data_IF_614701683358
#
_entry.id   IF_614701683358
#
_cell.length_a   1.000
_cell.length_b   1.000
_cell.length_c   1.000
_cell.angle_alpha   90.00
_cell.angle_beta   90.00
_cell.angle_gamma   90.00
#
_symmetry.space_group_name_H-M   'P 1'
#
loop_
_entity.id
_entity.type
_entity.pdbx_description
1 polymer ?
#
# COMPACT_ATOMS: atom_id res chain seq x y z
N UNK A 1 47.49 -10.35 -34.01
CA UNK A 1 47.25 -10.81 -32.88
C UNK A 1 46.21 -10.78 -32.34
N UNK A 2 45.23 -11.60 -32.37
CA UNK A 2 43.85 -11.91 -31.84
C UNK A 2 43.84 -12.02 -30.41
N UNK A 3 43.37 -10.38 -29.74
CA UNK A 3 43.45 -10.53 -28.03
C UNK A 3 41.84 -11.45 -27.76
N UNK A 4 42.13 -12.08 -26.82
CA UNK A 4 40.93 -13.65 -26.68
C UNK A 4 40.31 -12.52 -25.62
N UNK A 5 38.77 -12.61 -26.02
CA UNK A 5 37.92 -11.96 -25.72
C UNK A 5 36.98 -12.08 -24.47
N UNK A 6 37.64 -12.11 -22.98
CA UNK A 6 37.40 -12.84 -22.34
C UNK A 6 36.09 -12.76 -22.01
N UNK A 7 35.37 -14.34 -22.18
CA UNK A 7 34.27 -14.20 -22.23
C UNK A 7 33.67 -14.04 -20.48
N UNK A 8 33.22 -12.64 -19.87
CA UNK A 8 33.15 -12.78 -18.86
C UNK A 8 31.97 -12.34 -18.66
N UNK A 9 31.85 -13.17 -17.22
CA UNK A 9 30.31 -13.43 -16.59
C UNK A 9 29.20 -12.22 -16.93
N UNK A 10 28.42 -11.60 -17.59
CA UNK A 10 27.52 -10.35 -17.95
C UNK A 10 26.93 -10.62 -16.61
N UNK A 11 26.61 -10.02 -15.53
CA UNK A 11 25.59 -9.42 -14.38
C UNK A 11 24.67 -8.43 -14.85
N UNK A 12 23.57 -8.32 -14.93
CA UNK A 12 22.29 -7.54 -14.94
C UNK A 12 21.79 -7.55 -14.18
N UNK A 13 21.92 -6.10 -13.48
CA UNK A 13 20.88 -5.60 -12.82
C UNK A 13 19.54 -4.90 -13.22
N UNK A 14 18.02 -5.49 -12.93
CA UNK A 14 17.36 -4.08 -13.56
C UNK A 14 16.51 -3.37 -12.35
N UNK A 15 16.42 -2.09 -12.52
CA UNK A 15 15.87 -0.90 -12.20
C UNK A 15 14.80 -0.48 -12.68
N UNK A 16 13.72 -0.37 -11.62
CA UNK A 16 12.26 0.59 -12.70
C UNK A 16 12.02 1.59 -11.24
N UNK A 17 12.65 2.73 -11.91
CA UNK A 17 12.84 4.47 -11.45
C UNK A 17 11.07 4.67 -11.51
N UNK A 18 10.54 5.15 -10.80
CA UNK A 18 9.38 5.92 -10.55
C UNK A 18 9.67 7.03 -10.98
N UNK A 19 8.45 7.75 -11.58
CA UNK A 19 8.86 9.21 -12.00
C UNK A 19 8.47 9.88 -10.64
N UNK A 20 8.88 10.99 -10.46
CA UNK A 20 8.94 11.92 -9.82
C UNK A 20 7.69 12.72 -10.14
N UNK A 21 6.74 12.34 -8.65
CA UNK A 21 5.69 12.88 -8.70
C UNK A 21 5.75 14.33 -7.87
N UNK A 22 4.93 15.50 -8.26
CA UNK A 22 4.18 16.59 -7.50
C UNK A 22 3.63 16.46 -6.37
N UNK A 23 3.82 15.05 -5.31
CA UNK A 23 2.56 15.04 -4.42
C UNK A 23 2.09 13.37 -4.36
N UNK A 24 1.87 13.02 -3.75
CA UNK A 24 1.14 11.92 -3.16
C UNK A 24 -0.36 11.77 -2.26
N UNK A 25 -1.24 11.03 -3.51
CA UNK A 25 -2.41 10.24 -2.74
C UNK A 25 -2.82 9.11 -2.28
N UNK A 26 -3.03 9.38 -0.89
CA UNK A 26 -2.64 8.00 0.00
C UNK A 26 -4.17 8.10 0.44
N UNK A 27 -4.92 5.96 0.34
CA UNK A 27 -5.75 5.65 0.59
C UNK A 27 -5.28 4.62 1.51
N UNK A 28 -5.91 4.74 3.28
CA UNK A 28 -6.17 3.57 3.84
C UNK A 28 -7.43 2.53 3.24
N UNK A 29 -7.37 1.69 3.18
CA UNK A 29 -8.51 0.92 3.44
C UNK A 29 -8.60 0.04 4.37
N UNK A 30 -9.66 0.59 5.08
CA UNK A 30 -9.65 -0.39 6.37
C UNK A 30 -10.65 -1.40 6.73
N UNK A 31 -10.55 -2.47 6.93
CA UNK A 31 -11.34 -3.57 7.73
C UNK A 31 -12.32 -2.78 8.78
N UNK A 32 -13.35 -2.87 8.83
CA UNK A 32 -14.07 -2.69 10.37
C UNK A 32 -14.59 -3.72 10.81
N UNK A 33 -14.71 -4.65 10.79
CA UNK A 33 -15.21 -5.99 11.06
C UNK A 33 -14.82 -6.16 12.29
N UNK A 34 -16.10 -6.73 13.27
CA UNK A 34 -15.46 -6.96 14.37
C UNK A 34 -13.99 -6.87 15.36
N UNK A 35 -13.57 -8.38 14.68
CA UNK A 35 -11.97 -8.58 15.17
C UNK A 35 -11.13 -7.44 15.19
N UNK A 36 -10.94 -6.70 14.16
CA UNK A 36 -10.48 -5.79 13.76
C UNK A 36 -10.27 -4.66 14.83
N UNK A 37 -11.37 -4.37 16.18
CA UNK A 37 -11.35 -3.40 17.32
C UNK A 37 -9.88 -3.72 18.01
N UNK A 38 -9.10 -4.95 18.30
CA UNK A 38 -8.04 -4.83 18.69
C UNK A 38 -6.57 -4.75 17.84
N UNK A 39 -6.64 -3.78 16.70
CA UNK A 39 -5.98 -3.56 16.06
C UNK A 39 -5.97 -1.60 15.89
N UNK A 40 -6.91 -0.98 16.63
CA UNK A 40 -7.22 0.27 16.74
C UNK A 40 -5.97 0.91 17.01
N UNK A 41 -5.31 0.88 17.99
CA UNK A 41 -4.39 1.74 18.49
C UNK A 41 -3.23 1.37 17.68
N UNK A 42 -2.28 0.31 16.82
CA UNK A 42 -1.32 -0.05 16.14
C UNK A 42 -1.69 1.01 15.25
N UNK A 43 -3.28 0.82 14.43
CA UNK A 43 -3.53 1.41 13.34
C UNK A 43 -3.31 2.70 13.38
N UNK A 44 -3.48 2.98 14.46
CA UNK A 44 -3.49 4.94 14.58
C UNK A 44 -1.76 5.25 14.53
N UNK A 45 -1.25 4.23 15.17
CA UNK A 45 0.39 4.18 15.31
C UNK A 45 1.22 4.36 13.99
N UNK A 46 0.61 3.29 13.17
CA UNK A 46 1.16 3.34 11.66
C UNK A 46 0.66 4.39 11.13
N UNK A 47 -0.31 4.69 11.03
CA UNK A 47 -0.69 6.51 10.22
C UNK A 47 0.12 7.66 10.58
N UNK A 48 0.43 7.49 11.95
CA UNK A 48 1.24 8.49 12.23
C UNK A 48 2.56 8.58 12.39
N UNK A 49 3.01 6.96 12.10
CA UNK A 49 4.44 6.69 11.95
C UNK A 49 4.65 7.28 9.92
N UNK A 50 3.31 6.96 9.23
CA UNK A 50 3.60 6.98 7.95
C UNK A 50 3.23 8.59 7.83
N UNK A 51 2.60 9.50 8.49
CA UNK A 51 2.67 11.32 8.34
C UNK A 51 4.26 12.14 9.03
N UNK A 52 5.02 11.24 9.76
CA UNK A 52 6.07 11.79 10.02
C UNK A 52 7.07 11.28 9.00
N UNK A 53 6.46 10.15 8.30
CA UNK A 53 7.83 9.78 7.03
C UNK A 53 7.63 10.64 6.40
N UNK A 54 6.37 10.72 5.78
CA UNK A 54 5.81 11.97 4.59
C UNK A 54 7.05 13.17 4.31
N UNK A 55 7.00 13.23 2.87
CA UNK A 55 7.64 14.56 3.14
C UNK A 55 6.83 16.10 3.53
N UNK A 56 7.37 16.80 4.30
CA UNK A 56 6.44 18.01 4.79
C UNK A 56 5.42 18.98 4.17
N UNK A 57 5.89 18.64 2.55
CA UNK A 57 4.66 19.06 1.13
C UNK A 57 3.82 18.06 0.57
N UNK A 58 2.80 18.29 0.35
CA UNK A 58 1.88 18.27 -0.93
C UNK A 58 1.81 16.89 -1.02
N UNK A 59 0.99 15.91 0.57
CA UNK A 59 0.75 14.71 0.85
C UNK A 59 -1.19 14.72 1.02
N UNK A 60 -1.71 14.13 0.50
CA UNK A 60 -3.10 13.69 1.54
C UNK A 60 -3.25 12.31 1.33
N UNK A 61 -3.69 11.86 2.50
CA UNK A 61 -4.24 10.81 3.10
C UNK A 61 -5.77 10.62 3.68
N UNK A 62 -6.30 9.99 2.91
CA UNK A 62 -7.75 9.39 3.27
C UNK A 62 -7.88 8.04 4.09
N UNK A 63 -8.90 7.35 5.28
CA UNK A 63 -9.26 6.38 5.65
C UNK A 63 -10.91 5.99 5.05
N UNK A 64 -10.94 4.93 4.20
CA UNK A 64 -12.28 4.44 3.62
C UNK A 64 -12.32 2.92 4.27
N UNK A 65 -13.42 2.64 4.42
CA UNK A 65 -13.88 1.02 5.32
C UNK A 65 -13.67 0.56 3.52
N UNK A 66 -12.98 -0.68 3.97
CA UNK A 66 -12.96 -2.55 2.85
C UNK A 66 -14.43 -2.56 2.33
N UNK A 67 -15.92 -2.46 2.91
CA UNK A 67 -16.63 -2.62 3.03
C UNK A 67 -17.17 -1.16 1.60
N UNK A 68 -17.23 -1.76 -0.41
CA UNK A 68 -17.58 -0.83 -0.74
C UNK A 68 -18.73 0.04 -0.77
N UNK A 69 -19.72 -0.82 0.23
CA UNK A 69 -21.24 0.29 -0.09
C UNK A 69 -21.01 1.36 1.02
N UNK A 70 -19.86 1.28 2.10
CA UNK A 70 -19.24 1.94 3.10
C UNK A 70 -18.34 3.61 2.14
N UNK A 71 -17.72 2.53 1.66
CA UNK A 71 -16.42 3.69 0.77
C UNK A 71 -17.72 4.80 -0.09
N UNK A 72 -18.29 4.16 -0.96
CA UNK A 72 -18.80 4.81 -1.98
C UNK A 72 -19.87 6.17 -1.81
N UNK A 73 -19.62 5.90 -0.29
CA UNK A 73 -20.54 7.06 0.58
C UNK A 73 -20.15 7.58 1.41
N UNK A 74 -18.69 7.92 1.66
CA UNK A 74 -17.71 8.04 2.26
C UNK A 74 -17.42 9.62 1.43
N UNK A 75 -17.93 10.65 2.87
CA UNK A 75 -17.44 12.11 2.51
C UNK A 75 -16.05 13.02 3.35
N UNK A 76 -15.62 12.25 3.85
CA UNK A 76 -14.32 12.55 4.79
C UNK A 76 -13.68 13.21 3.70
N UNK A 77 -13.00 14.14 4.14
CA UNK A 77 -11.49 15.55 3.23
C UNK A 77 -9.99 14.45 3.63
N UNK A 78 -9.26 14.20 3.01
CA UNK A 78 -7.30 13.79 3.64
C UNK A 78 -7.37 14.94 4.49
N UNK A 79 -6.41 14.01 5.23
CA UNK A 79 -5.39 14.52 6.10
C UNK A 79 -4.37 15.31 5.20
N UNK A 80 -3.90 16.34 5.56
CA UNK A 80 -2.66 17.09 4.91
C UNK A 80 -1.55 17.51 6.00
N UNK A 81 -0.63 17.77 5.18
CA UNK A 81 0.53 18.65 6.00
C UNK A 81 -0.64 19.66 6.89
N UNK A 82 0.47 18.98 8.33
CA UNK A 82 0.33 19.90 9.46
C UNK A 82 -0.68 19.21 10.36
N UNK A 83 -1.74 17.89 10.17
CA UNK A 83 -2.54 17.08 10.57
C UNK A 83 -1.63 16.15 11.47
N UNK A 84 -2.24 15.72 12.16
CA UNK A 84 -1.45 14.80 13.55
C UNK A 84 -2.54 13.85 13.30
N UNK A 85 -1.81 12.86 14.70
CA UNK A 85 -2.92 11.55 15.04
C UNK A 85 -3.94 11.80 15.79
N UNK A 86 -4.46 12.87 16.34
CA UNK A 86 -5.31 12.73 16.84
C UNK A 86 -6.89 13.34 15.17
N UNK A 87 -6.29 14.31 15.02
CA UNK A 87 -6.85 14.35 13.19
C UNK A 87 -7.12 12.76 12.78
N UNK A 88 -6.26 11.97 13.00
CA UNK A 88 -6.23 10.78 12.10
C UNK A 88 -6.84 10.18 12.93
N UNK A 89 -6.84 10.02 14.50
CA UNK A 89 -8.00 9.09 14.90
C UNK A 89 -9.34 9.57 14.91
N UNK A 90 -9.90 11.07 15.02
CA UNK A 90 -11.06 11.30 14.56
C UNK A 90 -11.58 10.89 13.16
N UNK A 91 -11.02 11.00 11.78
CA UNK A 91 -11.14 10.28 10.71
C UNK A 91 -11.59 8.45 11.28
N UNK A 92 -10.57 8.13 11.59
CA UNK A 92 -10.90 6.29 11.85
C UNK A 92 -12.33 6.45 13.02
N UNK A 93 -12.52 7.16 13.27
CA UNK A 93 -13.78 7.25 14.07
C UNK A 93 -15.16 7.39 13.59
N UNK A 94 -15.03 7.90 12.52
CA UNK A 94 -15.84 8.10 11.49
C UNK A 94 -16.51 6.65 10.31
N UNK A 95 -15.49 5.97 10.49
CA UNK A 95 -15.61 4.50 10.09
C UNK A 95 -16.73 3.66 10.56
N UNK A 96 -17.36 3.31 10.07
CA UNK A 96 -18.57 2.82 10.59
C UNK A 96 -18.62 0.63 10.48
N UNK A 97 -18.59 0.53 11.80
CA UNK A 97 -18.44 -1.06 11.42
C UNK A 97 -18.96 -1.64 10.51
N UNK A 98 -18.56 -2.86 9.73
CA UNK A 98 -18.51 -3.13 8.17
C UNK A 98 -18.48 -4.81 8.46
N UNK A 99 -19.14 -5.74 7.88
CA UNK A 99 -18.80 -7.22 7.48
C UNK A 99 -18.35 -7.79 6.58
N UNK A 100 -17.82 -6.46 5.54
CA UNK A 100 -17.30 -7.02 4.43
C UNK A 100 -16.12 -6.82 4.11
N UNK A 101 -15.00 -7.67 3.76
CA UNK A 101 -13.64 -7.24 3.20
C UNK A 101 -13.19 -6.97 2.03
N UNK A 102 -13.97 -6.46 0.82
CA UNK A 102 -13.79 -6.00 -0.08
C UNK A 102 -13.21 -5.05 -0.55
N UNK A 103 -11.45 -4.86 -0.31
CA UNK A 103 -10.79 -4.08 -0.48
C UNK A 103 -10.74 -3.75 -1.80
N UNK A 104 -10.56 -4.22 -2.37
CA UNK A 104 -10.35 -3.68 -4.42
C UNK A 104 -11.56 -3.32 -4.65
N UNK A 105 -12.57 -3.99 -4.59
CA UNK A 105 -14.33 -3.28 -4.72
C UNK A 105 -14.15 -1.91 -4.06
N UNK A 106 -13.52 -1.51 -2.79
CA UNK A 106 -13.71 -0.69 -1.81
C UNK A 106 -12.65 0.71 -2.48
N UNK A 107 -11.35 0.53 -3.07
CA UNK A 107 -10.90 1.42 -3.99
C UNK A 107 -11.31 2.00 -5.31
N UNK A 108 -11.76 0.73 -5.72
CA UNK A 108 -12.81 1.36 -7.19
C UNK A 108 -13.77 2.22 -7.36
N UNK A 109 -14.92 1.75 -6.06
CA UNK A 109 -16.07 2.50 -5.96
C UNK A 109 -15.81 3.67 -5.47
N UNK A 110 -14.32 3.94 -4.52
CA UNK A 110 -14.45 5.22 -3.69
C UNK A 110 -13.29 6.29 -5.01
N UNK A 111 -12.21 5.72 -5.99
CA UNK A 111 -12.02 6.32 -7.06
C UNK A 111 -12.79 7.13 -7.84
N UNK A 112 -13.94 5.80 -8.46
CA UNK A 112 -14.61 5.94 -9.65
C UNK A 112 -15.79 6.49 -9.23
N UNK A 113 -16.94 5.55 -8.37
CA UNK A 113 -17.94 6.50 -8.06
C UNK A 113 -18.41 7.32 -7.01
N UNK A 114 -17.46 7.55 -5.49
CA UNK A 114 -17.74 8.61 -4.79
C UNK A 114 -17.84 10.12 -5.34
N UNK A 115 -18.73 10.44 -5.12
CA UNK A 115 -18.86 11.90 -5.39
C UNK A 115 -17.47 12.64 -4.78
N UNK A 116 -17.31 13.07 -3.58
CA UNK A 116 -16.41 13.29 -3.03
C UNK A 116 -15.03 13.13 -3.47
N UNK A 117 -14.16 12.06 -3.66
CA UNK A 117 -12.90 11.45 -4.11
C UNK A 117 -12.55 12.76 -5.25
N UNK A 118 -13.24 12.82 -6.40
CA UNK A 118 -12.68 13.82 -7.30
C UNK A 118 -12.57 15.03 -7.19
N UNK A 119 -13.01 15.20 -5.73
CA UNK A 119 -12.82 16.81 -5.23
C UNK A 119 -11.21 17.16 -4.87
N UNK A 120 -10.85 16.18 -3.96
CA UNK A 120 -9.36 16.23 -3.36
C UNK A 120 -8.32 15.32 -4.53
N UNK A 121 -8.69 14.35 -4.89
CA UNK A 121 -7.38 13.52 -5.48
C UNK A 121 -7.15 14.07 -6.57
N UNK A 122 -5.95 13.62 -6.84
CA UNK A 122 -4.90 14.68 -8.45
C UNK A 122 -4.48 13.46 -9.35
N UNK A 123 -5.12 14.03 -10.42
CA UNK A 123 -4.92 12.67 -11.70
C UNK A 123 -2.95 13.08 -11.87
N UNK A 124 -2.63 13.77 -11.23
CA UNK A 124 -0.74 13.82 -11.28
C UNK A 124 0.15 13.58 -10.51
N UNK A 125 -0.57 13.32 -9.63
CA UNK A 125 -0.22 13.18 -7.95
C UNK A 125 0.07 11.46 -7.78
N UNK A 126 1.08 10.75 -7.47
CA UNK A 126 1.13 9.79 -6.77
C UNK A 126 -0.01 8.55 -6.27
N UNK A 127 -0.02 7.27 -6.49
CA UNK A 127 -1.22 6.84 -5.27
C UNK A 127 -1.00 6.12 -4.86
N UNK A 128 -0.89 5.93 -3.29
CA UNK A 128 -0.59 4.64 -2.65
C UNK A 128 -1.84 4.42 -2.08
N UNK A 129 -1.71 2.74 -2.08
CA UNK A 129 -3.62 2.55 -1.46
C UNK A 129 -2.27 1.24 -0.48
N UNK A 130 -3.04 1.44 0.72
CA UNK A 130 -2.38 0.13 2.00
C UNK A 130 -3.74 0.03 2.57
N UNK A 131 -4.01 -1.44 2.51
CA UNK A 131 -4.68 -2.52 2.98
C UNK A 131 -4.49 -2.84 4.25
N UNK A 132 -5.90 -2.82 5.11
CA UNK A 132 -5.50 -3.08 6.11
C UNK A 132 -6.52 -4.01 6.57
N UNK A 133 -6.34 -5.45 7.08
CA UNK A 133 -7.39 -6.68 7.50
C UNK A 133 -6.75 -7.54 8.24
N UNK A 134 -7.82 -8.10 8.96
CA UNK A 134 -7.14 -9.52 9.61
C UNK A 134 -7.45 -10.50 8.95
N UNK A 135 -8.64 -10.39 7.50
CA UNK A 135 -8.97 -11.32 6.48
C UNK A 135 -8.64 -11.53 5.19
N UNK A 136 -8.88 -12.13 4.24
CA UNK A 136 -8.75 -12.33 3.03
C UNK A 136 -9.30 -11.41 2.14
N UNK A 137 -9.18 -11.06 1.02
CA UNK A 137 -9.86 -9.89 -0.03
C UNK A 137 -11.20 -10.60 -0.30
N UNK A 138 -12.02 -9.88 -0.53
CA UNK A 138 -13.66 -10.55 -0.85
C UNK A 138 -14.35 -10.44 -2.27
N UNK A 139 -13.77 -9.34 -2.74
CA UNK A 139 -14.09 -8.82 -4.33
C UNK A 139 -13.90 -9.70 -5.36
N UNK A 140 -14.40 -11.25 -4.68
CA UNK A 140 -13.87 -11.74 -5.96
C UNK A 140 -14.82 -12.50 -7.00
N UNK A 141 -16.77 -11.34 -6.88
CA UNK A 141 -17.21 -11.68 -8.07
C UNK A 141 -16.72 -10.41 -9.20
N UNK A 142 -16.19 -9.61 -9.17
CA UNK A 142 -15.96 -8.21 -10.03
C UNK A 142 -14.17 -8.16 -10.24
N UNK A 143 -14.08 -8.50 -9.45
CA UNK A 143 -12.25 -9.31 -9.14
C UNK A 143 -12.03 -10.78 -9.12
N UNK A 144 -11.80 -11.65 -10.01
CA UNK A 144 -12.00 -13.38 -9.57
C UNK A 144 -10.57 -13.15 -10.14
N UNK A 145 -9.12 -12.52 -10.47
CA UNK A 145 -8.40 -12.70 -10.43
C UNK A 145 -7.95 -11.26 -9.74
N UNK A 146 -6.58 -11.56 -8.84
CA UNK A 146 -5.80 -10.08 -8.33
C UNK A 146 -5.44 -9.17 -9.29
N UNK A 147 -5.25 -10.28 -11.03
CA UNK A 147 -4.59 -9.38 -12.06
C UNK A 147 -5.65 -8.35 -12.85
N UNK A 148 -6.79 -8.85 -12.39
CA UNK A 148 -7.86 -7.96 -13.04
C UNK A 148 -7.95 -6.77 -12.42
N UNK A 149 -8.08 -6.75 -11.24
CA UNK A 149 -7.74 -5.04 -10.13
C UNK A 149 -6.92 -4.35 -10.27
N UNK A 150 -5.29 -5.56 -10.23
CA UNK A 150 -4.14 -4.64 -10.79
C UNK A 150 -4.31 -3.83 -12.01
N UNK A 151 -4.55 -4.90 -13.09
CA UNK A 151 -4.47 -3.99 -14.49
C UNK A 151 -5.51 -2.67 -13.89
N UNK A 152 -6.82 -2.11 -13.89
CA UNK A 152 -7.13 -1.34 -13.58
C UNK A 152 -6.27 -0.69 -12.71
N UNK A 153 -5.74 -0.75 -11.98
CA UNK A 153 -5.48 0.13 -10.68
C UNK A 153 -4.02 0.73 -11.21
N UNK A 154 -3.38 0.41 -11.79
CA UNK A 154 -2.39 0.94 -12.67
C UNK A 154 -2.33 1.64 -13.60
N UNK A 155 -3.69 1.82 -13.82
CA UNK A 155 -3.93 2.65 -15.12
C UNK A 155 -4.36 3.75 -14.43
N UNK A 156 -4.85 3.35 -13.03
CA UNK A 156 -4.94 5.29 -12.48
C UNK A 156 -3.78 6.19 -11.99
N UNK A 157 -2.92 5.78 -12.36
CA UNK A 157 -1.65 6.75 -12.84
C UNK A 157 -0.51 6.45 -13.87
N UNK A 158 0.06 6.87 -14.29
CA UNK A 158 0.79 7.17 -15.01
C UNK A 158 2.54 6.01 -14.54
N UNK A 159 2.96 4.86 -13.92
CA UNK A 159 3.64 4.43 -13.58
C UNK A 159 3.92 4.97 -11.97
N UNK A 160 3.11 5.67 -11.65
CA UNK A 160 3.13 6.16 -9.98
C UNK A 160 2.11 5.61 -8.80
N UNK A 161 2.02 4.21 -8.77
CA UNK A 161 1.19 3.73 -8.33
C UNK A 161 1.71 2.66 -7.30
N UNK A 162 1.70 2.34 -6.08
CA UNK A 162 2.12 2.17 -5.42
C UNK A 162 0.81 0.99 -4.04
N UNK A 163 1.80 0.41 -3.69
CA UNK A 163 0.59 -0.42 -2.89
C UNK A 163 1.64 -0.56 -1.52
N UNK A 164 0.47 -0.86 0.15
CA UNK A 164 1.25 -1.62 1.07
C UNK A 164 -0.15 -2.73 1.68
N UNK A 165 0.44 -3.09 2.46
CA UNK A 165 -0.62 -4.17 2.88
C UNK A 165 -0.43 -4.81 4.40
N UNK A 166 -1.08 -4.79 5.43
CA UNK A 166 -0.97 -4.67 6.89
C UNK A 166 -2.26 -6.22 6.95
N UNK A 167 -1.59 -7.18 6.90
CA UNK A 167 -2.37 -8.36 7.11
C UNK A 167 -1.92 -9.95 7.63
N UNK A 168 -3.08 -10.85 7.68
CA UNK A 168 -2.46 -12.34 8.48
C UNK A 168 -1.80 -12.40 6.96
N UNK A 169 -0.32 -12.88 7.49
CA UNK A 169 0.74 -13.05 7.10
C UNK A 169 0.77 -15.10 6.63
N UNK A 170 1.11 -15.61 6.10
CA UNK A 170 1.48 -17.10 5.86
C UNK A 170 1.74 -17.33 7.22
N UNK A 171 1.53 -19.01 7.50
CA UNK A 171 1.22 -19.48 9.11
C UNK A 171 2.96 -19.51 9.35
N UNK A 172 3.70 -19.90 8.61
CA UNK A 172 5.26 -19.45 8.98
C UNK A 172 6.20 -18.22 9.34
N UNK A 173 5.15 -17.54 8.88
CA UNK A 173 5.69 -15.92 9.06
C UNK A 173 5.14 -14.81 9.85
N UNK A 174 4.52 -15.38 10.55
CA UNK A 174 3.22 -14.91 11.53
C UNK A 174 3.52 -14.86 12.43
N UNK A 175 3.17 -13.95 13.00
CA UNK A 175 3.15 -13.35 14.97
C UNK A 175 2.20 -13.73 15.68
N UNK A 176 1.07 -14.04 14.93
CA UNK A 176 -0.24 -14.62 15.33
C UNK A 176 -0.01 -15.79 16.25
N UNK A 177 -0.28 -15.32 17.52
CA UNK A 177 -0.84 -16.69 18.60
C UNK A 177 -2.08 -17.04 18.96
N UNK A 178 -2.57 -18.23 18.50
CA UNK A 178 -3.72 -18.52 19.31
C UNK A 178 -5.11 -18.72 17.94
N UNK A 179 -4.74 -18.40 17.47
CA UNK A 179 -5.64 -18.72 16.23
C UNK A 179 -5.25 -19.48 15.21
N UNK A 180 -5.96 -20.19 14.01
CA UNK A 180 -5.51 -21.11 12.95
C UNK A 180 -4.94 -19.86 11.87
N UNK A 181 -4.05 -19.34 11.83
CA UNK A 181 -3.71 -18.21 10.52
C UNK A 181 -3.70 -18.30 9.14
N UNK A 182 -4.00 -20.04 9.11
CA UNK A 182 -4.07 -20.08 7.89
C UNK A 182 -5.34 -20.14 7.05
N UNK A 183 -6.71 -19.68 7.91
CA UNK A 183 -8.09 -19.33 7.89
C UNK A 183 -8.17 -18.45 7.08
N UNK A 184 -7.07 -17.27 7.42
CA UNK A 184 -7.67 -15.91 7.42
C UNK A 184 -6.11 -15.23 6.85
N UNK A 185 -5.16 -16.13 6.27
CA UNK A 185 -4.25 -15.33 5.46
C UNK A 185 -4.84 -14.43 4.33
N UNK A 186 -4.12 -13.25 4.28
CA UNK A 186 -4.52 -12.19 3.17
C UNK A 186 -3.82 -12.62 1.82
N UNK A 187 -3.86 -13.89 1.16
CA UNK A 187 -3.29 -14.42 0.19
C UNK A 187 -3.95 -12.99 -1.13
N UNK A 188 -4.97 -12.68 -1.27
CA UNK A 188 -4.98 -11.60 -2.78
C UNK A 188 -4.53 -10.74 -2.51
N UNK A 189 -4.53 -9.56 -0.68
CA UNK A 189 -3.49 -8.81 -0.80
C UNK A 189 -2.26 -9.19 -0.56
N UNK A 190 -1.66 -9.78 -0.88
CA UNK A 190 -0.02 -9.90 -0.56
C UNK A 190 -0.24 -10.47 -2.11
N UNK A 191 -0.51 -10.90 -2.86
CA UNK A 191 -0.60 -11.17 -4.75
C UNK A 191 -0.38 -9.68 -5.00
N UNK A 192 -1.64 -8.81 -4.22
CA UNK A 192 -1.80 -7.99 -5.81
C UNK A 192 -0.05 -7.11 -4.67
N UNK A 193 -0.12 -7.06 -3.58
CA UNK A 193 1.31 -6.15 -3.16
C UNK A 193 2.41 -6.40 -3.61
N UNK A 194 2.50 -7.84 -3.83
CA UNK A 194 4.23 -8.18 -4.33
C UNK A 194 4.05 -7.80 -5.97
N UNK A 195 2.59 -7.94 -6.63
CA UNK A 195 2.88 -7.32 -8.35
C UNK A 195 3.24 -5.92 -8.23
N UNK A 196 3.46 -5.09 -7.79
CA UNK A 196 3.72 -3.69 -7.34
C UNK A 196 5.47 -3.41 -6.49
N UNK A 197 6.00 -4.65 -6.16
CA UNK A 197 6.89 -4.61 -5.25
C UNK A 197 6.36 -3.79 -3.68
N UNK A 198 5.86 -3.91 -3.47
CA UNK A 198 5.62 -3.06 -2.29
C UNK A 198 5.40 -4.05 -0.79
N UNK A 199 5.08 -2.88 0.23
CA UNK A 199 5.54 -3.47 1.39
C UNK A 199 3.83 -4.50 2.05
N UNK A 200 4.76 -5.61 2.74
CA UNK A 200 3.90 -6.50 3.26
C UNK A 200 4.00 -6.09 4.84
N UNK A 201 3.17 -6.15 6.08
CA UNK A 201 3.55 -6.11 7.35
C UNK A 201 2.55 -7.34 7.83
N UNK A 202 3.07 -8.05 8.98
CA UNK A 202 2.23 -8.87 9.65
C UNK A 202 1.37 -8.01 10.34
N UNK A 203 -0.22 -8.25 10.42
CA UNK A 203 -1.26 -7.12 11.64
C UNK A 203 -0.56 -8.08 12.62
N UNK A 204 -0.04 -8.96 13.33
CA UNK A 204 0.10 -9.48 14.52
C UNK A 204 1.09 -8.87 15.35
N UNK A 205 2.13 -8.15 14.25
CA UNK A 205 3.21 -7.35 15.08
C UNK A 205 2.90 -6.19 15.98
N UNK A 206 3.56 -6.59 16.67
CA UNK A 206 3.09 -5.19 17.94
C UNK A 206 3.46 -3.46 17.36
N UNK A 207 4.21 -3.46 16.36
CA UNK A 207 4.70 -2.00 15.90
C UNK A 207 4.62 -2.21 14.13
N UNK A 208 3.78 -1.73 13.38
CA UNK A 208 3.79 -1.41 12.37
C UNK A 208 4.88 -0.21 11.68
N UNK A 209 5.38 0.55 12.43
CA UNK A 209 5.91 2.06 12.21
C UNK A 209 7.01 1.52 10.96
N UNK A 210 7.84 0.42 11.14
CA UNK A 210 8.85 0.56 10.79
C UNK A 210 8.45 -0.52 8.92
N UNK A 211 7.43 -1.15 8.46
CA UNK A 211 7.04 -1.25 7.44
C UNK A 211 6.09 -0.34 6.47
N UNK A 212 5.85 0.62 7.65
CA UNK A 212 4.80 1.54 7.03
C UNK A 212 5.64 3.26 7.04
N UNK A 213 6.85 3.09 6.88
CA UNK A 213 7.97 4.19 6.81
C UNK A 213 8.75 3.43 5.57
N UNK A 214 9.17 2.03 5.27
CA UNK A 214 9.55 1.50 4.39
C UNK A 214 8.60 1.67 2.95
N UNK A 215 7.46 1.15 3.18
CA UNK A 215 5.85 1.65 2.03
C UNK A 215 6.34 3.26 1.82
N UNK A 216 6.34 4.45 2.48
CA UNK A 216 6.62 5.48 2.68
C UNK A 216 7.85 5.60 1.52
N UNK A 217 8.50 5.13 1.91
CA UNK A 217 9.83 5.60 1.29
C UNK A 217 9.70 4.77 0.03
N UNK A 218 9.38 3.43 -0.63
CA UNK A 218 9.34 3.13 -1.97
C UNK A 218 8.39 4.11 -2.54
N UNK A 219 7.87 5.07 -2.07
CA UNK A 219 7.40 6.29 -3.23
C UNK A 219 8.41 7.26 -3.79
N UNK A 220 9.47 7.11 -3.38
CA UNK A 220 10.69 8.68 -3.32
C UNK A 220 11.39 7.63 -4.69
N UNK A 221 11.75 8.45 -5.60
CA UNK A 221 13.14 8.18 -6.88
C UNK A 221 14.13 7.49 -5.71
N UNK A 222 14.93 6.20 -5.85
CA UNK A 222 16.10 6.14 -5.86
C UNK A 222 16.99 6.85 -6.30
N UNK A 223 17.58 7.63 -5.35
CA UNK A 223 18.76 8.36 -5.21
C UNK A 223 20.02 7.30 -5.73
N UNK A 224 20.21 6.28 -4.87
CA UNK A 224 21.07 5.46 -5.25
C UNK A 224 20.66 3.90 -5.55
N UNK A 225 21.78 3.08 -6.59
CA UNK A 225 21.22 1.56 -7.19
C UNK A 225 21.99 1.08 -6.44
N UNK A 226 21.91 0.42 -5.57
CA UNK A 226 22.85 -0.89 -4.97
C UNK A 226 22.81 -2.42 -6.51
N UNK A 227 24.42 -2.31 -6.90
CA UNK A 227 24.05 -3.82 -7.68
C UNK A 227 24.59 -4.81 -6.96
N UNK A 228 23.97 -5.71 -7.44
CA UNK A 228 23.96 -6.65 -7.03
C UNK A 228 25.64 -7.54 -6.62
N UNK A 229 26.12 -7.10 -7.74
CA UNK A 229 27.64 -7.04 -7.69
C UNK A 229 28.78 -6.17 -8.05
N UNK A 230 29.53 -6.34 -7.57
CA UNK A 230 30.66 -5.03 -8.01
C UNK A 230 31.18 -5.14 -8.89
N UNK A 231 30.98 -3.87 -9.85
CA UNK A 231 31.26 -3.62 -11.22
C UNK A 231 32.64 -3.15 -11.24
N UNK A 232 33.05 -3.55 -12.36
CA UNK A 232 34.52 -3.17 -12.53
C UNK A 232 34.80 -1.56 -13.20
N UNK A 233 35.78 -1.31 -13.00
CA UNK A 233 35.16 0.34 -13.57
C UNK A 233 35.50 1.08 -14.56
N UNK A 234 35.18 -0.15 -15.84
CA UNK A 234 35.56 0.56 -16.96
C UNK A 234 34.17 -0.34 -17.81
N UNK A 235 33.57 -1.65 -17.15
CA UNK A 235 32.24 -2.48 -17.50
C UNK A 235 30.88 -1.63 -17.77
N UNK A 236 30.78 -0.66 -16.83
CA UNK A 236 29.50 0.09 -16.77
C UNK A 236 29.30 0.91 -17.75
N UNK A 237 28.56 0.80 -18.93
CA UNK A 237 27.98 1.62 -19.80
C UNK A 237 26.54 2.20 -19.87
#
# INVERSE_FOLDING_TARGET
VEVPVNEGIIWVDSFTQHMSVDGIDIIWVIDRSGSMGVHNERLIAGVEAMIAALPTSDWRLVMISADARKSIVSTEFPLVPGDDAEDARDMLDTLTSAPFEQGFNAVYDYIVLNPYSGTWMRPDAGLLVVFVSDEDEQSTINYPMVSDFMSWYQSQRMGSVFMASIINVEPEDSLCTGWTPSLYVGHRYMEATAMLGGVEVDICDTDWSPGVTDATHSIEPYENLELTHKAEPDSIR
#
